data_IF_378642972068
#
_entry.id   IF_378642972068
#
_cell.length_a   1.000
_cell.length_b   1.000
_cell.length_c   1.000
_cell.angle_alpha   90.00
_cell.angle_beta   90.00
_cell.angle_gamma   90.00
#
_symmetry.space_group_name_H-M   'P 1'
#
loop_
_entity.id
_entity.type
_entity.pdbx_description
1 polymer ?
#
# COMPACT_ATOMS: atom_id res chain seq x y z
N UNK A 1 -23.51 -2.18 -30.51
CA UNK A 1 -23.17 -2.67 -29.51
C UNK A 1 -23.54 -1.75 -28.45
N UNK A 2 -24.19 -1.11 -27.42
CA UNK A 2 -24.15 -0.38 -26.50
C UNK A 2 -22.65 -0.32 -25.96
N UNK A 3 -22.28 0.45 -25.82
CA UNK A 3 -21.06 1.17 -24.89
C UNK A 3 -21.10 0.48 -23.33
N UNK A 4 -19.75 -0.31 -23.11
CA UNK A 4 -19.77 -0.70 -21.72
C UNK A 4 -19.16 0.30 -20.71
N UNK A 5 -19.55 1.07 -20.41
CA UNK A 5 -19.07 1.96 -18.84
C UNK A 5 -18.01 0.40 -17.75
N UNK A 6 -16.64 0.67 -18.25
CA UNK A 6 -16.01 -0.31 -17.11
C UNK A 6 -15.95 0.08 -15.66
N UNK A 7 -16.12 1.24 -15.62
CA UNK A 7 -16.00 1.90 -13.82
C UNK A 7 -17.52 1.19 -13.56
N UNK A 8 -18.19 1.54 -14.13
CA UNK A 8 -20.10 1.34 -13.60
C UNK A 8 -20.13 -0.36 -13.49
N UNK A 9 -19.16 -0.85 -14.34
CA UNK A 9 -19.33 -2.51 -14.44
C UNK A 9 -18.78 -2.92 -13.53
N UNK A 10 -17.34 -2.87 -12.78
CA UNK A 10 -16.40 -2.95 -12.14
C UNK A 10 -17.14 -2.86 -10.40
N UNK A 11 -18.46 -1.64 -10.52
CA UNK A 11 -18.82 -0.96 -8.89
C UNK A 11 -20.39 -2.07 -8.76
N UNK A 12 -20.29 -2.80 -9.71
CA UNK A 12 -21.41 -3.95 -9.25
C UNK A 12 -21.10 -5.02 -9.36
N UNK A 13 -19.71 -5.20 -8.90
CA UNK A 13 -18.71 -6.34 -8.43
C UNK A 13 -19.19 -6.41 -6.78
N UNK A 14 -19.72 -7.24 -6.32
CA UNK A 14 -20.11 -7.92 -4.80
C UNK A 14 -18.89 -7.16 -4.01
N UNK A 15 -19.37 -6.65 -2.99
CA UNK A 15 -17.93 -5.93 -1.82
C UNK A 15 -16.65 -4.95 -2.78
N UNK A 16 -16.69 -4.73 -3.89
CA UNK A 16 -16.07 -3.31 -4.15
C UNK A 16 -16.08 -2.30 -2.95
N UNK A 17 -14.92 -1.96 -2.46
CA UNK A 17 -15.51 -0.35 -2.02
C UNK A 17 -14.22 0.65 -2.25
N UNK A 18 -12.88 -0.01 -3.07
CA UNK A 18 -11.95 0.64 -3.30
C UNK A 18 -12.06 0.45 -5.06
N UNK A 19 -11.84 1.47 -5.62
CA UNK A 19 -11.05 1.47 -7.12
C UNK A 19 -10.28 2.20 -6.85
N UNK A 20 -8.71 1.97 -8.09
CA UNK A 20 -7.92 2.89 -8.14
C UNK A 20 -7.16 2.65 -9.65
N UNK A 21 -6.69 3.56 -9.89
CA UNK A 21 -6.83 3.86 -11.30
C UNK A 21 -5.30 4.84 -11.85
N UNK A 22 -4.63 4.36 -12.82
CA UNK A 22 -3.72 5.41 -13.25
C UNK A 22 -3.67 6.37 -13.85
N UNK A 23 -3.66 7.77 -13.57
CA UNK A 23 -3.74 8.84 -15.19
C UNK A 23 -2.77 8.22 -16.68
N UNK A 24 -3.28 8.51 -17.78
CA UNK A 24 -2.82 8.29 -19.06
C UNK A 24 -1.80 8.54 -19.17
N UNK A 25 -1.38 9.58 -18.40
CA UNK A 25 0.52 10.65 -19.08
C UNK A 25 1.10 9.83 -17.48
N UNK A 26 0.89 8.70 -17.11
CA UNK A 26 1.90 8.49 -15.86
C UNK A 26 3.26 7.58 -16.60
N UNK A 27 3.83 7.84 -15.87
CA UNK A 27 5.33 6.89 -16.53
C UNK A 27 5.58 5.93 -15.08
N UNK A 28 6.90 5.61 -15.13
CA UNK A 28 7.24 4.64 -14.19
C UNK A 28 8.14 5.77 -12.95
N UNK A 29 8.17 7.13 -13.63
CA UNK A 29 8.76 7.81 -12.44
C UNK A 29 8.13 8.96 -11.83
N UNK A 30 6.40 9.29 -12.22
CA UNK A 30 5.52 10.13 -12.22
C UNK A 30 4.56 10.13 -12.37
N UNK A 31 3.44 10.10 -11.60
CA UNK A 31 2.00 9.92 -12.00
C UNK A 31 0.91 10.78 -10.94
N UNK A 32 -0.25 9.78 -11.43
CA UNK A 32 -1.31 10.43 -10.82
C UNK A 32 -1.91 9.19 -10.61
N UNK A 33 -2.68 7.99 -9.49
CA UNK A 33 -3.15 7.18 -9.14
C UNK A 33 -4.66 7.89 -8.78
N UNK A 34 -5.89 7.74 -9.28
CA UNK A 34 -7.38 8.29 -8.99
C UNK A 34 -7.82 6.94 -8.23
N UNK A 35 -8.13 7.37 -7.02
CA UNK A 35 -8.87 6.38 -5.67
C UNK A 35 -10.57 7.03 -5.48
N UNK A 36 -11.41 5.77 -6.06
CA UNK A 36 -12.44 6.04 -5.53
C UNK A 36 -13.32 4.85 -4.60
N UNK A 37 -13.73 5.69 -3.62
CA UNK A 37 -14.34 4.62 -2.26
C UNK A 37 -15.67 4.90 -2.62
N UNK A 38 -16.27 4.15 -2.00
CA UNK A 38 -18.23 3.77 -1.91
C UNK A 38 -18.48 3.10 -0.40
N UNK A 39 -18.78 4.26 0.27
CA UNK A 39 -19.32 3.75 1.90
C UNK A 39 -20.81 2.50 1.55
N UNK A 40 -20.30 1.53 2.46
CA UNK A 40 -21.60 1.09 2.71
C UNK A 40 -23.28 1.40 2.25
N UNK A 41 -23.01 2.71 3.36
CA UNK A 41 -24.46 3.21 3.35
C UNK A 41 -24.74 4.39 2.90
N UNK A 42 -24.01 4.85 1.87
CA UNK A 42 -24.60 5.92 0.66
C UNK A 42 -23.52 5.38 -0.81
N UNK A 43 -24.67 6.01 -1.60
CA UNK A 43 -24.21 5.51 -2.76
C UNK A 43 -23.45 6.91 -3.05
N UNK A 44 -22.61 7.97 -2.06
CA UNK A 44 -21.36 8.58 -2.31
C UNK A 44 -20.21 8.18 -2.59
N UNK A 45 -20.06 8.56 -3.72
CA UNK A 45 -18.28 7.68 -3.56
C UNK A 45 -17.79 8.99 -3.06
N UNK A 46 -16.25 9.10 -2.68
CA UNK A 46 -15.58 9.91 -1.86
C UNK A 46 -14.07 9.51 -2.86
N UNK A 47 -13.75 10.33 -3.40
CA UNK A 47 -12.37 10.67 -4.38
C UNK A 47 -11.63 10.88 -3.51
N UNK A 48 -10.18 10.64 -3.99
CA UNK A 48 -9.11 10.86 -3.11
C UNK A 48 -7.84 10.77 -4.62
N UNK A 49 -7.00 10.94 -4.59
CA UNK A 49 -5.59 11.20 -5.39
C UNK A 49 -4.33 11.01 -4.54
N UNK A 50 -3.86 9.75 -5.26
CA UNK A 50 -2.16 9.69 -4.53
C UNK A 50 -1.15 10.31 -5.90
N UNK A 51 -0.32 11.36 -5.97
CA UNK A 51 0.83 11.79 -6.43
C UNK A 51 1.92 11.29 -6.14
N UNK A 52 2.93 10.57 -7.09
CA UNK A 52 3.83 9.96 -6.87
C UNK A 52 5.03 10.80 -7.89
N UNK A 53 6.38 10.68 -7.23
CA UNK A 53 7.43 11.39 -8.01
C UNK A 53 8.81 10.40 -7.99
N UNK A 54 9.41 9.99 -8.35
CA UNK A 54 11.08 8.94 -8.55
C UNK A 54 10.62 7.56 -8.63
N UNK A 55 11.70 6.98 -8.37
CA UNK A 55 12.14 5.51 -8.57
C UNK A 55 12.51 4.83 -7.12
N UNK A 56 11.98 3.24 -6.76
CA UNK A 56 13.27 2.91 -5.75
C UNK A 56 12.74 3.88 -4.31
N UNK A 57 14.11 4.13 -4.48
CA UNK A 57 14.52 4.51 -2.62
C UNK A 57 14.01 6.43 -2.83
N UNK A 58 14.24 6.74 -4.30
CA UNK A 58 13.87 7.94 -4.52
C UNK A 58 12.60 8.40 -4.75
N UNK A 59 12.00 7.25 -4.40
CA UNK A 59 10.20 7.69 -4.22
C UNK A 59 9.28 8.12 -3.24
N UNK A 60 9.08 9.33 -3.39
CA UNK A 60 7.93 9.96 -3.03
C UNK A 60 6.38 10.08 -3.48
N UNK A 61 5.44 10.12 -2.83
CA UNK A 61 4.47 10.29 -2.37
C UNK A 61 3.14 11.01 -1.46
N UNK A 62 2.31 11.97 -2.30
CA UNK A 62 1.80 12.80 -1.77
C UNK A 62 -0.14 12.37 -1.84
N UNK A 63 -0.53 12.11 -0.89
CA UNK A 63 -2.37 11.87 -0.56
C UNK A 63 -2.78 13.29 -0.77
N UNK A 64 -3.96 13.00 -1.46
CA UNK A 64 -4.75 14.65 -1.54
C UNK A 64 -6.13 13.80 -1.20
N UNK A 65 -6.93 14.29 -0.65
CA UNK A 65 -8.67 14.01 -0.24
C UNK A 65 -9.17 14.79 -0.13
N UNK A 66 -10.75 15.64 -1.19
CA UNK A 66 -11.56 16.80 -0.73
C UNK A 66 -12.14 16.49 0.94
N UNK A 67 -12.83 15.88 1.89
CA UNK A 67 -13.40 16.16 2.53
C UNK A 67 -13.60 14.78 3.60
N UNK A 68 -13.80 13.26 3.39
CA UNK A 68 -13.99 12.45 3.65
C UNK A 68 -12.59 11.84 3.75
N UNK A 69 -11.78 11.58 4.66
CA UNK A 69 -10.44 10.70 4.80
C UNK A 69 -10.56 9.24 5.02
N UNK A 70 -10.62 8.71 3.78
CA UNK A 70 -11.31 6.81 4.20
C UNK A 70 -10.45 5.73 4.53
N UNK A 71 -8.62 6.42 4.94
CA UNK A 71 -7.81 5.35 5.49
C UNK A 71 -7.94 6.18 6.91
N UNK A 72 -8.47 6.95 7.00
CA UNK A 72 -8.74 7.40 8.70
C UNK A 72 -7.47 8.11 9.08
N UNK A 73 -6.67 8.66 8.19
CA UNK A 73 -5.66 9.37 8.54
C UNK A 73 -5.90 10.74 9.14
N UNK A 74 -7.36 11.65 8.71
CA UNK A 74 -7.63 12.83 9.27
C UNK A 74 -8.00 12.46 11.23
N UNK A 75 -8.95 11.59 11.26
CA UNK A 75 -9.13 11.19 12.60
C UNK A 75 -7.80 10.73 13.36
N UNK A 76 -7.13 10.82 13.31
CA UNK A 76 -5.82 10.58 13.98
C UNK A 76 -4.88 11.71 13.86
N UNK A 77 -4.43 12.33 15.43
CA UNK A 77 -3.20 12.92 15.10
C UNK A 77 -1.94 12.85 15.05
N UNK A 78 -1.63 11.80 14.94
CA UNK A 78 -0.25 11.36 14.81
C UNK A 78 -0.17 11.28 13.34
N UNK A 79 -1.33 11.05 11.95
CA UNK A 79 -1.18 10.65 10.74
C UNK A 79 -1.89 11.95 10.40
N UNK A 80 -2.48 12.32 10.57
CA UNK A 80 -3.20 13.76 10.08
C UNK A 80 -1.92 15.11 9.92
N UNK A 81 -0.94 14.50 10.78
CA UNK A 81 0.52 15.67 10.29
C UNK A 81 1.32 15.38 8.82
N UNK A 82 1.13 14.16 8.53
CA UNK A 82 1.90 13.54 7.47
C UNK A 82 0.28 14.53 6.22
N UNK A 83 -0.46 14.80 6.28
CA UNK A 83 -1.59 15.62 5.17
C UNK A 83 -1.59 16.76 4.68
N UNK A 84 -0.01 16.86 4.79
CA UNK A 84 0.78 18.69 4.36
C UNK A 84 0.46 19.20 3.28
N UNK A 85 0.10 18.03 2.08
CA UNK A 85 0.72 18.44 1.16
C UNK A 85 1.64 18.35 0.10
N UNK A 86 2.50 17.91 1.21
CA UNK A 86 3.90 17.33 0.65
C UNK A 86 4.11 15.77 -0.30
N UNK A 87 5.42 15.95 -0.40
CA UNK A 87 5.55 14.74 -0.99
C UNK A 87 6.61 13.84 0.31
N UNK A 88 5.99 12.38 0.54
CA UNK A 88 6.95 12.19 1.43
C UNK A 88 7.14 10.28 0.88
N UNK A 89 8.72 10.17 1.77
CA UNK A 89 9.22 8.95 1.53
C UNK A 89 7.95 7.71 2.27
N UNK A 90 8.66 6.56 1.89
CA UNK A 90 8.20 5.00 2.58
C UNK A 90 8.16 5.43 3.88
N UNK A 91 9.32 5.46 4.27
CA UNK A 91 9.65 6.03 5.87
C UNK A 91 8.96 6.97 6.48
N UNK A 92 8.66 8.08 6.10
CA UNK A 92 7.89 8.84 6.83
C UNK A 92 6.46 8.11 6.83
N UNK A 93 5.67 8.10 5.83
CA UNK A 93 4.39 7.25 5.63
C UNK A 93 4.94 5.94 6.74
N UNK A 94 5.36 5.21 6.99
CA UNK A 94 5.43 4.30 7.95
C UNK A 94 5.24 4.56 9.45
N UNK A 95 6.53 5.79 9.40
CA UNK A 95 5.97 6.37 10.83
C UNK A 95 5.29 7.52 11.21
N UNK A 96 4.56 7.51 10.32
CA UNK A 96 2.85 8.23 10.39
C UNK A 96 1.39 7.15 10.57
N UNK A 97 1.90 5.92 10.40
CA UNK A 97 0.90 5.62 9.89
C UNK A 97 0.75 4.27 10.51
N UNK A 98 1.88 3.86 11.14
CA UNK A 98 1.84 2.32 11.22
C UNK A 98 1.43 2.05 12.68
N UNK A 99 0.15 2.52 12.79
CA UNK A 99 -0.60 2.91 14.09
C UNK A 99 -2.18 2.90 13.74
N UNK A 100 -2.66 3.03 12.52
CA UNK A 100 -3.89 3.04 11.87
C UNK A 100 -4.13 1.66 10.56
N UNK A 101 -5.11 1.51 10.35
CA UNK A 101 -5.71 0.13 9.56
C UNK A 101 -4.84 -0.17 8.25
N UNK A 102 -4.58 1.03 7.72
CA UNK A 102 -3.75 1.43 6.33
C UNK A 102 -2.34 2.07 6.57
N UNK A 103 -1.70 1.44 7.04
CA UNK A 103 0.10 1.53 7.08
C UNK A 103 0.21 1.74 5.79
N UNK A 104 1.05 3.11 5.15
CA UNK A 104 2.03 3.43 4.43
C UNK A 104 1.55 2.92 2.93
N UNK A 105 -0.12 2.63 2.63
CA UNK A 105 -0.69 2.27 1.35
C UNK A 105 -0.33 3.52 0.40
N UNK A 106 -0.26 4.61 0.92
CA UNK A 106 0.09 5.91 0.41
C UNK A 106 1.31 5.38 -0.58
N UNK A 107 2.54 4.98 -0.11
CA UNK A 107 3.36 4.74 -0.71
C UNK A 107 3.50 3.55 -1.86
N UNK A 108 2.58 2.24 -1.44
CA UNK A 108 2.66 0.92 -1.84
C UNK A 108 1.59 1.17 -3.59
N UNK A 109 0.49 1.99 -3.07
CA UNK A 109 -0.83 2.17 -4.34
C UNK A 109 -0.30 2.26 -5.62
N UNK A 110 1.06 3.32 -6.09
CA UNK A 110 1.83 3.71 -6.91
C UNK A 110 2.56 2.02 -7.42
N UNK A 111 2.91 1.85 -6.51
CA UNK A 111 4.27 0.46 -6.99
C UNK A 111 3.23 -0.88 -7.97
N UNK A 112 1.78 -1.06 -7.44
CA UNK A 112 1.02 -1.55 -8.39
C UNK A 112 1.01 -0.81 -10.16
N UNK A 113 1.48 -0.06 -10.18
CA UNK A 113 1.19 0.40 -11.73
C UNK A 113 2.19 1.06 -12.32
N UNK A 114 3.59 0.81 -11.67
CA UNK A 114 4.43 1.10 -12.17
C UNK A 114 5.27 0.01 -13.15
N UNK A 115 5.23 -1.10 -12.82
CA UNK A 115 5.22 -2.83 -13.73
C UNK A 115 4.75 -2.80 -15.02
N UNK A 116 5.37 -2.69 -16.10
CA UNK A 116 4.79 -2.87 -17.89
C UNK A 116 3.80 -3.82 -17.21
N UNK A 117 3.54 -5.09 -17.03
CA UNK A 117 2.58 -5.65 -16.32
C UNK A 117 1.80 -5.71 -15.85
N UNK A 118 1.45 -4.77 -14.56
CA UNK A 118 0.80 -3.86 -13.90
C UNK A 118 -1.00 -3.75 -14.96
N UNK A 119 -1.42 -3.55 -13.83
CA UNK A 119 -3.33 -3.60 -14.73
C UNK A 119 -2.97 -2.10 -14.37
N UNK A 120 -4.78 -2.03 -15.13
CA UNK A 120 -4.86 -0.47 -15.06
C UNK A 120 -5.53 0.23 -13.96
N UNK A 121 -6.59 -0.88 -13.47
CA UNK A 121 -7.70 -1.09 -12.23
C UNK A 121 -7.54 -1.51 -11.37
N UNK A 122 -7.33 -1.17 -10.46
CA UNK A 122 -7.31 -2.58 -8.91
C UNK A 122 -8.46 -2.32 -8.61
N UNK A 123 -9.03 -3.21 -8.08
CA UNK A 123 -10.21 -3.06 -7.13
C UNK A 123 -10.11 -3.79 -5.71
N UNK A 124 -10.48 -3.13 -5.10
CA UNK A 124 -10.61 -3.98 -3.12
C UNK A 124 -12.05 -4.25 -2.69
N UNK A 125 -11.98 -5.24 -1.92
CA UNK A 125 -13.16 -5.22 -1.35
C UNK A 125 -13.26 -5.54 0.54
N UNK A 126 -11.72 -5.47 0.69
CA UNK A 126 -11.36 -5.61 1.80
C UNK A 126 -11.55 -6.80 2.90
N UNK A 127 -11.84 -7.52 1.70
CA UNK A 127 -11.97 -8.97 2.73
C UNK A 127 -13.15 -8.99 2.95
N UNK A 128 -14.24 -8.27 2.44
CA UNK A 128 -15.83 -9.29 2.35
C UNK A 128 -16.31 -10.40 1.69
N UNK A 129 -15.61 -10.14 0.24
CA UNK A 129 -15.95 -11.09 -0.60
C UNK A 129 -14.26 -11.48 -0.95
N UNK A 130 -14.65 -12.60 -1.18
CA UNK A 130 -12.94 -13.37 -2.09
C UNK A 130 -13.94 -14.27 -2.94
N UNK A 131 -12.82 -13.78 -4.62
CA UNK A 131 -12.85 -14.30 -5.45
C UNK A 131 -12.11 -15.82 -5.59
N UNK A 132 -12.57 -16.84 -5.78
CA UNK A 132 -12.06 -17.89 -5.73
C UNK A 132 -12.14 -18.32 -7.11
N UNK A 133 -11.19 -18.10 -8.12
CA UNK A 133 -10.51 -18.59 -9.70
C UNK A 133 -9.79 -19.64 -9.99
N UNK A 134 -9.65 -20.71 -10.14
CA UNK A 134 -8.55 -21.78 -10.51
C UNK A 134 -8.97 -22.45 -12.00
N UNK A 135 -7.93 -22.02 -12.41
CA UNK A 135 -8.19 -23.13 -14.04
C UNK A 135 -9.50 -22.82 -14.55
N UNK A 136 -10.03 -22.04 -14.50
CA UNK A 136 -11.53 -21.72 -15.20
C UNK A 136 -12.49 -22.10 -14.66
N UNK A 137 -12.20 -22.13 -13.12
CA UNK A 137 -13.69 -22.21 -12.48
C UNK A 137 -13.45 -21.70 -11.07
N UNK A 138 -14.90 -21.45 -11.21
CA UNK A 138 -14.78 -20.31 -9.23
C UNK A 138 -14.93 -21.73 -8.41
N UNK A 139 -13.66 -21.59 -7.59
CA UNK A 139 -13.88 -22.33 -6.56
C UNK A 139 -14.41 -21.35 -4.85
N UNK A 140 -14.95 -22.23 -4.21
CA UNK A 140 -15.41 -21.81 -3.24
C UNK A 140 -14.47 -20.68 -2.34
N UNK A 141 -14.27 -19.88 -2.21
CA UNK A 141 -13.48 -18.75 -1.66
C UNK A 141 -13.52 -19.11 0.26
N UNK A 142 -12.29 -19.76 0.31
CA UNK A 142 -11.83 -19.36 1.63
C UNK A 142 -12.07 -18.47 2.63
N UNK A 143 -12.78 -19.10 3.48
CA UNK A 143 -13.48 -18.22 4.65
C UNK A 143 -11.80 -16.74 5.06
N UNK A 144 -10.56 -17.56 4.75
CA UNK A 144 -9.76 -16.68 4.99
C UNK A 144 -8.92 -16.32 3.96
N UNK A 145 -8.56 -14.91 3.95
CA UNK A 145 -7.98 -14.26 2.71
C UNK A 145 -6.71 -13.25 3.50
N UNK A 146 -5.50 -12.88 2.86
CA UNK A 146 -4.66 -11.60 2.80
C UNK A 146 -4.90 -10.82 1.59
N UNK A 147 -3.95 -9.89 1.69
CA UNK A 147 -4.17 -8.86 0.38
C UNK A 147 -4.76 -7.53 0.32
N UNK A 148 -5.76 -7.60 1.89
CA UNK A 148 -6.93 -6.42 1.97
C UNK A 148 -6.33 -4.87 1.91
N UNK A 149 -5.17 -4.72 2.07
CA UNK A 149 -4.65 -3.24 2.73
C UNK A 149 -4.84 -3.33 4.29
N UNK A 150 -5.19 -3.66 4.86
CA UNK A 150 -5.56 -3.61 5.91
C UNK A 150 -4.36 -4.01 7.02
N UNK A 151 -3.99 -3.34 7.83
CA UNK A 151 -3.13 -3.68 9.27
C UNK A 151 -3.03 -5.07 9.19
N UNK A 152 -4.86 -5.52 9.67
CA UNK A 152 -4.63 -7.52 10.63
C UNK A 152 -4.21 -8.20 9.17
N UNK A 153 -3.74 -7.61 7.89
CA UNK A 153 -3.39 -8.62 7.04
C UNK A 153 -1.63 -8.02 6.66
N UNK A 154 -1.68 -7.12 6.79
CA UNK A 154 -0.44 -6.48 6.79
C UNK A 154 1.40 -6.82 7.15
N UNK A 155 0.39 -7.09 8.50
CA UNK A 155 1.94 -7.14 9.89
C UNK A 155 2.46 -8.25 9.92
N UNK A 156 3.39 -8.95 9.96
CA UNK A 156 4.08 -10.12 10.16
C UNK A 156 4.93 -9.93 11.40
N UNK A 157 5.39 -10.96 12.03
CA UNK A 157 6.27 -10.63 13.03
C UNK A 157 7.98 -10.74 12.60
N UNK A 158 8.99 -9.97 12.71
CA UNK A 158 10.43 -10.47 12.00
C UNK A 158 10.65 -10.27 13.56
N UNK A 159 11.54 -11.66 13.50
CA UNK A 159 12.69 -11.98 14.54
C UNK A 159 13.81 -12.44 14.28
N UNK A 160 14.72 -11.94 14.77
CA UNK A 160 16.61 -12.49 14.27
C UNK A 160 16.57 -12.53 15.54
N UNK A 161 17.26 -14.22 15.71
CA UNK A 161 17.99 -14.73 17.03
C UNK A 161 19.01 -15.16 16.44
N UNK A 162 20.38 -15.16 17.78
CA UNK A 162 21.59 -16.04 17.11
C UNK A 162 22.82 -15.84 18.45
N UNK A 163 23.98 -15.89 18.08
CA UNK A 163 24.98 -15.56 18.87
C UNK A 163 24.47 -14.09 19.72
N UNK A 164 25.81 -13.86 20.55
CA UNK A 164 25.61 -12.61 21.72
C UNK A 164 25.95 -11.44 20.78
N UNK A 165 26.89 -11.72 19.55
CA UNK A 165 26.87 -10.35 18.33
C UNK A 165 26.08 -10.16 18.29
N UNK A 166 24.80 -10.53 17.87
CA UNK A 166 23.37 -10.00 17.68
C UNK A 166 23.22 -9.12 18.35
N UNK A 167 23.09 -7.66 18.37
CA UNK A 167 22.50 -6.79 19.28
C UNK A 167 21.04 -7.16 20.01
N UNK A 168 20.83 -7.06 21.02
CA UNK A 168 19.58 -7.07 21.49
C UNK A 168 18.81 -6.22 21.74
N UNK A 169 17.72 -5.95 20.91
CA UNK A 169 16.67 -4.60 20.83
C UNK A 169 15.35 -5.09 20.15
N UNK A 170 14.76 -4.23 20.53
CA UNK A 170 13.23 -4.22 20.10
C UNK A 170 12.80 -2.76 19.32
N UNK A 171 12.59 -3.56 17.71
CA UNK A 171 11.59 -2.07 16.83
C UNK A 171 10.61 -2.44 17.29
N UNK A 172 9.90 -1.19 17.09
CA UNK A 172 8.06 -0.89 17.33
C UNK A 172 7.71 -1.00 15.48
N UNK A 173 8.51 -0.90 14.94
CA UNK A 173 8.19 -1.04 13.07
C UNK A 173 8.91 -1.28 12.26
N UNK A 174 8.91 -2.19 11.13
CA UNK A 174 9.69 -2.13 10.26
C UNK A 174 9.01 -2.32 9.04
N UNK A 175 10.05 -2.46 7.40
CA UNK A 175 9.18 -3.12 6.40
C UNK A 175 10.08 -4.31 6.38
N UNK A 176 9.67 -5.24 5.32
CA UNK A 176 9.72 -6.38 5.13
C UNK A 176 11.09 -6.51 3.74
N UNK A 177 11.41 -5.22 3.40
CA UNK A 177 12.25 -4.83 2.45
C UNK A 177 13.45 -4.37 3.31
N UNK A 178 13.16 -3.88 4.57
CA UNK A 178 14.78 -3.41 5.36
C UNK A 178 14.92 -5.01 6.17
N UNK A 179 14.58 -6.43 5.95
CA UNK A 179 14.95 -7.90 6.50
C UNK A 179 16.77 -7.63 5.55
N UNK A 180 16.16 -7.75 4.08
CA UNK A 180 17.69 -8.47 3.26
C UNK A 180 18.69 -7.11 3.70
N UNK A 181 18.81 -6.20 3.82
CA UNK A 181 20.12 -4.85 4.05
C UNK A 181 20.34 -5.40 5.67
N UNK A 182 19.48 -5.62 6.42
CA UNK A 182 19.90 -6.22 7.93
C UNK A 182 20.63 -7.01 8.04
N UNK A 183 19.86 -8.49 6.88
CA UNK A 183 20.87 -9.90 7.24
C UNK A 183 22.11 -9.52 6.19
N UNK A 184 22.52 -8.72 5.48
CA UNK A 184 23.50 -8.37 4.90
C UNK A 184 24.59 -7.73 5.83
N UNK A 185 23.90 -6.90 6.55
CA UNK A 185 24.97 -6.01 7.43
C UNK A 185 25.39 -6.71 8.75
N UNK A 186 24.62 -7.36 9.46
CA UNK A 186 25.07 -8.69 10.19
C UNK A 186 25.86 -9.61 9.18
N UNK A 187 26.15 -9.99 7.97
CA UNK A 187 27.27 -10.24 7.52
C UNK A 187 28.79 -9.71 7.10
N UNK A 188 28.70 -8.19 7.32
CA UNK A 188 29.73 -7.41 6.92
C UNK A 188 29.50 -6.99 5.33
N UNK A 189 28.09 -7.49 5.17
CA UNK A 189 28.26 -6.92 3.31
C UNK A 189 27.55 -5.86 3.02
N UNK A 190 27.55 -5.09 1.88
CA UNK A 190 27.38 -3.81 2.08
C UNK A 190 26.18 -4.37 0.83
N UNK A 191 24.79 -3.95 0.87
CA UNK A 191 23.59 -3.61 -0.12
C UNK A 191 23.95 -3.04 -1.17
N UNK A 192 23.31 -3.82 -2.38
CA UNK A 192 23.22 -2.91 -3.27
C UNK A 192 22.19 -1.46 -3.38
N UNK A 193 23.10 -0.53 -4.17
CA UNK A 193 22.06 0.53 -4.38
C UNK A 193 21.04 0.72 -4.19
N UNK A 194 20.00 -0.37 -5.07
CA UNK A 194 18.77 -0.16 -5.58
C UNK A 194 17.87 -0.98 -4.59
N UNK A 195 18.54 -1.44 -3.44
CA UNK A 195 17.60 -1.99 -2.45
C UNK A 195 17.22 -1.14 -1.22
N UNK A 196 15.57 -1.12 -1.47
CA UNK A 196 14.86 0.28 -1.12
C UNK A 196 15.10 0.84 0.37
N UNK A 197 15.12 -0.87 1.42
CA UNK A 197 15.23 -0.79 2.29
C UNK A 197 16.53 -0.03 3.22
N UNK A 198 16.64 -0.02 5.03
CA UNK A 198 17.77 -0.12 5.18
C UNK A 198 18.07 -0.65 6.49
N UNK A 199 19.25 -0.85 7.15
CA UNK A 199 19.55 -2.34 7.93
C UNK A 199 18.98 -1.56 9.58
N UNK A 200 18.69 -2.23 9.76
CA UNK A 200 17.65 -2.30 11.27
C UNK A 200 18.85 -2.00 12.59
N UNK A 201 19.61 -2.77 11.95
CA UNK A 201 20.96 -2.39 12.89
C UNK A 201 21.83 -0.59 13.28
N UNK A 202 21.20 0.11 12.69
CA UNK A 202 21.69 1.29 12.43
C UNK A 202 20.62 2.37 12.86
N UNK A 203 19.04 1.80 13.11
CA UNK A 203 18.15 2.57 13.49
C UNK A 203 18.55 3.69 14.83
#
# INVERSE_FOLDING_TARGET
>A
KPDLNLFDTLWKIPGVKFMYYRNDENTPDRGIIHIKYRQEKSEKEIEGMIEYQGFGKAQKTRYTVDSDDFYGYIDNEKSAKILDKRFHTIDEWLEATNHVDFPMIIDQIPRYFKNPRSCDIVISTLGEYGFGYEHGKTIPSSPFSHDNGLRSSMIVPFIIGGSLEIPAMDILYCKTTDMVPTLLDLLGIKSYSSVVGRSLLRY
#
